data_IF_465360539585
#
_entry.id   IF_465360539585
#
_cell.length_a   1.000
_cell.length_b   1.000
_cell.length_c   1.000
_cell.angle_alpha   90.00
_cell.angle_beta   90.00
_cell.angle_gamma   90.00
#
_symmetry.space_group_name_H-M   'P 1'
#
loop_
_entity.id
_entity.type
_entity.pdbx_description
1 polymer ?
#
# COMPACT_ATOMS: atom_id res chain seq x y z
N UNK A 1 2.76 18.35 -24.92
CA UNK A 1 2.54 18.56 -23.72
C UNK A 1 2.37 17.12 -22.70
N UNK A 2 3.30 16.94 -22.18
CA UNK A 2 3.05 15.53 -21.60
C UNK A 2 2.79 16.33 -20.15
N UNK A 3 1.68 16.14 -19.64
CA UNK A 3 1.29 16.42 -18.45
C UNK A 3 1.73 15.67 -17.63
N UNK A 4 3.12 15.74 -16.92
CA UNK A 4 3.45 15.52 -15.74
C UNK A 4 2.73 15.12 -14.59
N UNK A 5 2.01 14.04 -14.11
CA UNK A 5 1.14 13.83 -12.91
C UNK A 5 1.84 14.05 -11.86
N UNK A 6 1.38 14.98 -10.96
CA UNK A 6 1.87 15.54 -9.90
C UNK A 6 2.00 14.21 -8.98
N UNK A 7 2.88 13.69 -8.45
CA UNK A 7 2.86 12.24 -7.67
C UNK A 7 2.01 12.98 -6.29
N UNK A 8 0.79 12.94 -6.19
CA UNK A 8 0.02 13.65 -5.19
C UNK A 8 0.91 12.65 -3.76
N UNK A 9 1.70 12.97 -2.76
CA UNK A 9 2.19 12.32 -1.58
C UNK A 9 1.23 11.67 -0.97
N UNK A 10 0.98 10.01 -1.05
CA UNK A 10 0.12 9.61 -0.87
C UNK A 10 0.18 9.27 0.55
N UNK A 11 -1.00 9.40 1.17
CA UNK A 11 -0.95 9.13 2.60
C UNK A 11 -0.21 8.46 2.96
N UNK A 12 0.46 8.10 4.30
CA UNK A 12 1.12 6.60 4.94
C UNK A 12 0.16 5.59 5.49
N UNK A 13 -0.59 4.59 4.74
CA UNK A 13 -1.55 4.05 5.48
C UNK A 13 -0.71 3.27 6.13
N UNK A 14 0.12 2.45 6.54
CA UNK A 14 0.57 1.94 7.28
C UNK A 14 1.42 2.48 8.52
N UNK A 15 1.56 1.65 9.97
CA UNK A 15 1.89 2.50 11.19
C UNK A 15 3.51 1.98 10.82
N UNK A 16 3.89 3.26 11.09
CA UNK A 16 5.64 2.58 10.39
C UNK A 16 6.14 2.01 12.14
N UNK A 17 5.96 2.71 12.63
CA UNK A 17 6.24 2.12 14.13
C UNK A 17 6.33 0.51 14.82
N UNK A 18 4.65 0.23 14.08
CA UNK A 18 4.52 -1.48 14.04
C UNK A 18 5.14 -2.22 12.97
N UNK A 19 6.18 -1.49 11.81
CA UNK A 19 6.64 -1.98 10.88
C UNK A 19 7.88 -2.12 11.52
N UNK A 20 8.32 -0.95 11.72
CA UNK A 20 9.89 -0.92 12.04
C UNK A 20 10.34 -1.72 13.31
N UNK A 21 9.85 -1.86 14.60
CA UNK A 21 8.97 -3.20 15.41
C UNK A 21 9.18 -4.24 15.16
N UNK A 22 8.64 -4.84 13.99
CA UNK A 22 8.61 -6.58 13.42
C UNK A 22 9.92 -6.62 12.42
N UNK A 23 10.20 -5.48 12.06
CA UNK A 23 11.50 -5.73 11.19
C UNK A 23 12.40 -5.81 12.20
N UNK A 24 12.52 -4.95 13.45
CA UNK A 24 13.75 -5.37 14.19
C UNK A 24 13.61 -6.55 14.88
N UNK A 25 12.26 -7.27 15.37
CA UNK A 25 12.28 -8.48 15.31
C UNK A 25 12.93 -9.60 14.77
N UNK A 26 12.69 -9.36 13.41
CA UNK A 26 13.98 -10.23 12.63
C UNK A 26 15.93 -9.96 12.01
N UNK A 27 16.09 -8.95 13.35
CA UNK A 27 17.30 -8.69 12.79
C UNK A 27 17.88 -7.64 11.81
N UNK A 28 16.71 -7.33 11.23
CA UNK A 28 16.75 -6.09 9.96
C UNK A 28 16.79 -5.07 10.26
N UNK A 29 17.58 -4.01 9.44
CA UNK A 29 17.10 -2.16 9.38
C UNK A 29 16.23 -2.16 8.69
N UNK A 30 15.28 -0.92 8.70
CA UNK A 30 14.29 -0.09 7.48
C UNK A 30 15.43 0.63 7.13
N UNK A 31 15.19 1.65 5.67
CA UNK A 31 15.28 1.98 5.41
C UNK A 31 14.54 3.42 5.16
N UNK A 32 14.72 4.61 5.89
CA UNK A 32 13.85 5.59 5.84
C UNK A 32 12.64 5.73 4.78
N UNK A 33 13.14 5.48 3.56
CA UNK A 33 11.62 5.33 2.31
C UNK A 33 11.18 4.09 2.20
N UNK A 34 11.68 2.93 2.93
CA UNK A 34 10.90 1.62 2.47
C UNK A 34 9.59 1.78 3.34
N UNK A 35 9.31 2.93 4.05
CA UNK A 35 7.73 2.95 4.72
C UNK A 35 6.85 3.95 3.47
N UNK A 36 7.18 4.19 2.93
CA UNK A 36 6.19 5.28 1.67
C UNK A 36 6.28 4.42 0.25
N UNK A 37 7.44 3.42 0.44
CA UNK A 37 6.88 2.25 -0.78
C UNK A 37 6.33 1.01 -0.32
N UNK A 38 6.61 1.05 1.02
CA UNK A 38 5.53 -0.04 1.43
C UNK A 38 4.30 0.64 1.37
N UNK A 39 3.91 1.55 1.67
CA UNK A 39 2.62 2.27 1.48
C UNK A 39 1.96 2.60 -0.07
N UNK A 40 2.93 2.31 -0.91
CA UNK A 40 2.62 2.94 -1.85
C UNK A 40 2.36 1.42 -2.92
N UNK A 41 2.75 0.42 -1.88
CA UNK A 41 2.17 -0.96 -2.70
C UNK A 41 1.06 -1.68 -2.00
N UNK A 42 1.19 -1.47 -0.85
CA UNK A 42 -0.42 -1.24 0.15
C UNK A 42 -1.74 -0.66 -1.15
N UNK A 43 -1.83 0.56 -1.26
CA UNK A 43 -2.41 1.11 -1.89
C UNK A 43 -2.67 0.42 -3.44
N UNK A 44 -1.33 -0.41 -3.99
CA UNK A 44 -1.44 -0.82 -5.52
C UNK A 44 -2.28 -2.08 -4.96
N UNK A 45 -2.27 -2.94 -4.08
CA UNK A 45 -2.80 -4.49 -3.56
C UNK A 45 -4.59 -3.57 -3.56
N UNK A 46 -5.04 -2.88 -2.69
CA UNK A 46 -6.40 -2.25 -2.57
C UNK A 46 -7.24 -2.20 -4.04
N UNK A 47 -5.96 -1.12 -4.61
CA UNK A 47 -6.55 -1.16 -6.19
C UNK A 47 -7.05 -2.69 -7.21
N UNK A 48 -5.98 -3.24 -6.76
CA UNK A 48 -6.50 -4.54 -7.53
C UNK A 48 -7.21 -5.76 -6.95
N UNK A 49 -7.94 -5.09 -5.40
CA UNK A 49 -9.05 -5.56 -4.81
C UNK A 49 -10.42 -4.81 -5.07
N UNK A 50 -10.23 -3.41 -5.16
CA UNK A 50 -11.31 -3.04 -6.10
C UNK A 50 -11.80 -3.12 -7.18
N UNK A 51 -10.90 -3.73 -7.93
CA UNK A 51 -11.00 -4.14 -9.48
C UNK A 51 -11.56 -5.30 -9.47
N UNK A 52 -10.96 -6.21 -8.78
CA UNK A 52 -11.77 -7.57 -8.67
C UNK A 52 -13.37 -7.48 -7.97
N UNK A 53 -12.94 -6.73 -6.78
CA UNK A 53 -14.59 -6.72 -6.31
C UNK A 53 -16.00 -6.33 -7.46
N UNK A 54 -15.07 -5.06 -8.35
CA UNK A 54 -16.27 -4.61 -9.18
C UNK A 54 -16.29 -5.30 -10.44
N UNK A 55 -15.27 -5.90 -10.94
CA UNK A 55 -15.49 -7.03 -12.29
C UNK A 55 -16.89 -8.22 -11.79
N UNK A 56 -16.74 -8.83 -9.98
CA UNK A 56 -17.66 -9.52 -9.97
C UNK A 56 -19.03 -8.65 -9.15
N UNK A 57 -19.36 -7.76 -10.08
CA UNK A 57 -20.22 -6.90 -9.53
C UNK A 57 -20.46 -6.42 -7.97
N UNK A 58 -19.24 -6.26 -7.69
CA UNK A 58 -19.39 -6.20 -5.96
C UNK A 58 -18.86 -4.93 -5.57
N UNK A 59 -19.81 -4.55 -4.51
CA UNK A 59 -19.04 -2.95 -3.82
C UNK A 59 -18.31 -3.17 -3.06
N UNK A 60 -18.55 -4.43 -2.09
CA UNK A 60 -17.82 -4.70 -0.65
C UNK A 60 -16.24 -5.42 -1.25
N UNK A 61 -15.29 -4.85 -1.03
CA UNK A 61 -14.25 -5.70 -0.88
C UNK A 61 -14.17 -6.85 0.17
N UNK A 62 -13.84 -7.99 -0.12
CA UNK A 62 -13.70 -9.33 0.50
C UNK A 62 -12.05 -9.83 1.15
N UNK A 63 -12.06 -10.72 1.76
CA UNK A 63 -11.04 -11.19 2.21
C UNK A 63 -10.09 -11.90 1.04
N UNK A 64 -11.12 -12.50 0.27
CA UNK A 64 -10.47 -12.87 -0.98
C UNK A 64 -10.22 -12.20 -2.16
N UNK A 65 -10.52 -10.92 -2.19
CA UNK A 65 -10.48 -9.33 -3.31
C UNK A 65 -8.97 -9.24 -3.11
N UNK A 66 -7.84 -9.58 -1.86
CA UNK A 66 -6.50 -9.13 -1.93
C UNK A 66 -6.07 -10.55 -2.15
#
# INVERSE_FOLDING_TARGET
MAKKSKKKEREILVVASKIRDYIKEKDCNTSGEFISELSDTVYCLIDKAINRAQENGRKTIQAKDV
#
